data_IF_820415510862
#
_entry.id   IF_820415510862
#
_cell.length_a   1.000
_cell.length_b   1.000
_cell.length_c   1.000
_cell.angle_alpha   90.00
_cell.angle_beta   90.00
_cell.angle_gamma   90.00
#
_symmetry.space_group_name_H-M   'P 1'
#
loop_
_entity.id
_entity.type
_entity.pdbx_description
1 polymer ?
#
# COMPACT_ATOMS: atom_id res chain seq x y z
N UNK A 1 15.89 -3.20 24.11
CA UNK A 1 15.10 -4.51 24.22
C UNK A 1 15.70 -5.22 22.82
N UNK A 2 16.21 -6.42 22.28
CA UNK A 2 16.11 -7.07 20.84
C UNK A 2 14.88 -7.55 20.96
N UNK A 3 14.44 -7.59 19.80
CA UNK A 3 12.46 -8.00 19.53
C UNK A 3 12.85 -9.66 18.93
N UNK A 4 13.50 -10.41 18.86
CA UNK A 4 13.81 -11.62 18.43
C UNK A 4 13.65 -11.53 16.83
N UNK A 5 13.74 -10.43 16.19
CA UNK A 5 14.15 -10.85 14.84
C UNK A 5 15.35 -10.38 14.03
N UNK A 6 15.79 -11.40 13.36
CA UNK A 6 16.84 -11.04 11.92
C UNK A 6 16.77 -9.97 11.21
N UNK A 7 17.70 -9.34 10.83
CA UNK A 7 17.60 -7.89 10.09
C UNK A 7 18.15 -8.66 9.00
N UNK A 8 18.27 -8.62 7.80
CA UNK A 8 18.52 -8.46 5.98
C UNK A 8 18.45 -6.80 5.72
N UNK A 9 19.82 -6.26 5.74
CA UNK A 9 19.62 -5.33 4.58
C UNK A 9 20.61 -5.61 3.28
N UNK A 10 20.39 -4.94 1.97
CA UNK A 10 20.84 -4.91 0.94
C UNK A 10 21.02 -3.43 0.84
N UNK A 11 21.97 -3.66 -0.67
CA UNK A 11 21.80 -1.95 -1.25
C UNK A 11 21.46 -2.20 -2.67
N UNK A 12 20.43 -1.40 -3.16
CA UNK A 12 19.87 -1.88 -4.39
C UNK A 12 20.93 -1.63 -5.70
N UNK A 13 20.90 -1.91 -6.60
CA UNK A 13 21.77 -2.04 -7.58
C UNK A 13 22.18 -0.65 -8.10
N UNK A 14 23.64 -0.05 -8.54
CA UNK A 14 23.39 1.18 -8.42
C UNK A 14 23.97 2.27 -7.36
N UNK A 15 23.77 1.60 -5.67
CA UNK A 15 24.28 2.31 -4.77
C UNK A 15 24.63 1.58 -3.98
N UNK A 16 25.99 2.14 -2.98
CA UNK A 16 26.64 1.58 -2.05
C UNK A 16 27.77 0.86 -2.94
N UNK A 17 27.76 -0.53 -2.53
CA UNK A 17 28.69 -1.47 -2.71
C UNK A 17 28.31 -2.14 -4.25
N UNK A 18 26.70 -2.14 -4.54
CA UNK A 18 26.38 -2.93 -5.36
C UNK A 18 26.51 -2.50 -6.93
N UNK A 19 26.87 -3.43 -7.80
CA UNK A 19 27.62 -2.85 -9.00
C UNK A 19 26.80 -2.99 -10.77
N UNK A 20 25.18 -3.35 -9.97
CA UNK A 20 24.34 -3.55 -10.83
C UNK A 20 23.82 -2.36 -11.63
N UNK A 21 23.38 -1.94 -12.51
CA UNK A 21 22.36 -0.77 -12.85
C UNK A 21 21.02 -0.29 -12.13
N UNK A 22 21.01 0.77 -12.18
CA UNK A 22 19.39 1.31 -11.44
C UNK A 22 18.19 1.36 -12.04
N UNK A 23 17.89 0.16 -12.47
CA UNK A 23 16.99 -0.38 -13.72
C UNK A 23 15.87 -0.99 -13.05
N UNK A 24 14.13 -0.85 -12.92
CA UNK A 24 13.43 -1.69 -12.72
C UNK A 24 13.72 -3.24 -12.90
N UNK A 25 14.08 -3.85 -13.95
CA UNK A 25 14.43 -5.17 -13.90
C UNK A 25 15.50 -5.53 -12.80
N UNK A 26 16.62 -4.70 -12.82
CA UNK A 26 17.87 -4.52 -11.57
C UNK A 26 17.47 -4.99 -10.32
N UNK A 27 16.13 -4.17 -10.15
CA UNK A 27 15.55 -4.15 -9.11
C UNK A 27 14.99 -5.26 -8.72
N UNK A 28 14.15 -5.83 -9.37
CA UNK A 28 13.40 -7.15 -9.06
C UNK A 28 14.71 -8.59 -9.19
N UNK A 29 15.47 -8.62 -10.37
CA UNK A 29 16.30 -9.62 -10.01
C UNK A 29 17.17 -9.55 -8.68
N UNK A 30 17.49 -8.17 -8.17
CA UNK A 30 18.41 -7.78 -6.83
C UNK A 30 17.15 -8.66 -5.76
N UNK A 31 16.15 -7.99 -5.36
CA UNK A 31 15.42 -8.62 -4.75
C UNK A 31 14.98 -10.12 -4.86
N UNK A 32 14.88 -10.46 -5.93
CA UNK A 32 14.78 -12.23 -6.25
C UNK A 32 15.98 -12.58 -5.55
N UNK A 33 17.26 -12.28 -5.82
CA UNK A 33 18.48 -12.83 -5.00
C UNK A 33 19.09 -12.85 -3.49
N UNK A 34 18.14 -11.60 -2.88
CA UNK A 34 17.87 -11.54 -1.92
C UNK A 34 16.71 -12.46 -1.61
N UNK A 35 15.49 -12.34 -1.88
CA UNK A 35 14.76 -13.66 -1.00
C UNK A 35 15.17 -14.85 -1.68
N UNK A 36 15.88 -15.39 -2.37
CA UNK A 36 16.45 -16.69 -2.21
C UNK A 36 17.29 -17.09 -1.21
N UNK A 37 18.27 -16.31 -1.00
CA UNK A 37 19.65 -16.13 -0.22
C UNK A 37 18.62 -15.96 1.48
N UNK A 38 17.93 -15.48 1.62
CA UNK A 38 17.05 -15.54 2.52
C UNK A 38 16.50 -16.96 3.20
N UNK A 39 15.56 -17.11 2.06
CA UNK A 39 14.94 -18.89 1.72
C UNK A 39 16.23 -19.78 1.62
N UNK A 40 16.57 -19.86 1.16
CA UNK A 40 18.00 -21.03 0.20
C UNK A 40 19.04 -21.63 1.30
N UNK A 41 19.64 -20.20 1.62
CA UNK A 41 20.82 -20.23 2.27
C UNK A 41 20.63 -20.40 3.63
N UNK A 42 19.97 -18.88 4.42
CA UNK A 42 19.72 -18.46 5.57
C UNK A 42 18.92 -19.81 6.56
N UNK A 43 18.15 -20.20 5.20
CA UNK A 43 17.27 -21.22 5.87
C UNK A 43 15.72 -20.66 6.88
N UNK A 44 15.68 -19.38 6.05
CA UNK A 44 14.15 -19.03 6.99
C UNK A 44 13.21 -19.11 5.76
N UNK A 45 12.46 -19.66 6.43
CA UNK A 45 10.98 -20.58 5.62
C UNK A 45 9.81 -18.86 5.21
N UNK A 46 9.33 -19.29 3.76
CA UNK A 46 8.97 -17.68 3.86
C UNK A 46 8.14 -16.78 4.68
N UNK A 47 7.04 -17.80 5.44
CA UNK A 47 6.04 -17.23 6.13
C UNK A 47 6.69 -16.88 7.37
N UNK A 48 8.33 -16.96 7.75
CA UNK A 48 8.41 -16.16 8.92
C UNK A 48 10.06 -14.60 8.26
N UNK A 49 9.24 -14.49 6.92
CA UNK A 49 9.73 -13.35 6.44
C UNK A 49 8.83 -12.17 6.02
N UNK A 50 9.43 -10.81 6.95
CA UNK A 50 8.42 -9.91 6.97
C UNK A 50 9.35 -9.01 5.50
N UNK A 51 8.56 -8.18 4.66
CA UNK A 51 9.10 -7.58 3.85
C UNK A 51 8.72 -6.19 4.59
N UNK A 52 10.08 -5.25 4.43
CA UNK A 52 9.80 -3.67 4.68
C UNK A 52 10.59 -3.13 3.30
N UNK A 53 9.54 -1.77 2.96
CA UNK A 53 10.08 -1.00 1.45
C UNK A 53 9.49 0.69 2.53
N UNK A 54 10.68 0.82 2.22
CA UNK A 54 10.79 2.49 2.35
C UNK A 54 11.02 3.42 0.89
N UNK A 55 9.78 4.36 0.49
CA UNK A 55 9.81 5.35 -0.19
C UNK A 55 9.92 4.64 -1.62
N UNK A 56 10.85 4.55 -2.13
CA UNK A 56 10.90 4.05 -4.01
C UNK A 56 11.26 2.32 -3.03
N UNK A 57 11.59 2.11 -2.16
CA UNK A 57 12.09 0.52 -2.04
C UNK A 57 10.57 -0.07 -2.12
N UNK A 58 9.61 0.55 -1.85
CA UNK A 58 8.06 -0.10 -2.04
C UNK A 58 7.83 -0.68 -3.14
N UNK A 59 8.47 -0.25 -4.25
CA UNK A 59 8.69 -0.83 -5.35
C UNK A 59 9.03 -2.62 -5.29
N UNK A 60 10.47 -2.24 -4.81
CA UNK A 60 11.15 -3.60 -4.78
C UNK A 60 10.46 -4.43 -3.68
N UNK A 61 9.89 -3.88 -2.42
CA UNK A 61 9.27 -4.71 -1.59
C UNK A 61 7.39 -5.57 -2.12
N UNK A 62 7.26 -4.58 -2.97
CA UNK A 62 5.29 -5.34 -4.02
C UNK A 62 6.01 -6.38 -4.74
N UNK A 63 6.97 -5.95 -5.42
CA UNK A 63 7.70 -6.36 -5.93
C UNK A 63 7.96 -8.41 -5.83
N UNK A 64 8.54 -8.80 -4.70
CA UNK A 64 8.37 -9.58 -3.69
C UNK A 64 7.17 -10.16 -3.10
N UNK A 65 6.51 -9.29 -2.70
CA UNK A 65 5.06 -9.41 -2.28
C UNK A 65 4.35 -10.22 -3.29
N UNK A 66 4.28 -9.55 -4.41
CA UNK A 66 3.80 -10.63 -5.51
C UNK A 66 4.63 -12.06 -6.07
N UNK A 67 5.44 -12.55 -5.73
CA UNK A 67 6.22 -13.50 -6.00
C UNK A 67 6.72 -14.20 -5.23
N UNK A 68 6.80 -13.98 -3.56
CA UNK A 68 7.11 -15.12 -2.72
C UNK A 68 5.49 -14.45 -1.94
N UNK A 69 4.62 -14.85 -2.31
CA UNK A 69 3.18 -14.87 -1.77
C UNK A 69 2.63 -15.27 -0.55
N UNK A 70 3.58 -16.26 0.17
CA UNK A 70 3.87 -16.71 1.62
C UNK A 70 4.41 -16.26 2.71
N UNK A 71 4.52 -15.03 2.31
CA UNK A 71 5.54 -14.17 3.43
C UNK A 71 4.80 -13.53 4.63
N UNK A 72 5.26 -13.49 5.44
CA UNK A 72 4.49 -13.28 7.00
C UNK A 72 3.40 -11.99 6.30
N UNK A 73 4.08 -10.76 6.30
CA UNK A 73 3.79 -9.61 6.11
C UNK A 73 4.17 -8.96 5.40
N UNK A 74 3.93 -7.60 4.98
CA UNK A 74 5.04 -6.81 4.08
C UNK A 74 4.19 -5.42 4.84
N UNK A 75 5.11 -4.66 4.93
CA UNK A 75 5.21 -2.95 5.33
C UNK A 75 5.84 -1.99 4.62
N UNK A 76 5.03 -1.34 4.01
CA UNK A 76 5.37 0.29 3.03
C UNK A 76 5.24 0.99 3.68
N UNK A 77 6.53 1.52 3.91
CA UNK A 77 7.00 3.01 5.00
C UNK A 77 7.46 4.44 3.67
N UNK A 78 6.28 5.20 4.06
CA UNK A 78 6.35 6.50 3.17
C UNK A 78 6.52 6.20 1.27
N UNK A 79 5.53 5.14 1.67
CA UNK A 79 5.62 4.88 -0.22
C UNK A 79 4.74 5.78 -1.05
N UNK A 80 4.45 5.82 -2.27
CA UNK A 80 3.48 6.05 -3.28
C UNK A 80 3.42 4.69 -3.61
N UNK A 81 1.91 5.28 -4.88
CA UNK A 81 1.61 4.43 -5.74
C UNK A 81 2.01 4.36 -7.12
N UNK A 82 2.65 5.26 -7.66
CA UNK A 82 3.06 5.50 -9.19
C UNK A 82 4.22 6.50 -8.72
N UNK A 83 5.21 6.71 -9.55
CA UNK A 83 6.08 7.46 -9.68
C UNK A 83 6.13 8.60 -10.41
N UNK A 84 5.26 8.27 -12.09
CA UNK A 84 4.53 8.86 -12.74
C UNK A 84 4.39 10.58 -12.53
N UNK A 85 3.40 10.40 -11.13
CA UNK A 85 3.07 12.28 -10.77
C UNK A 85 4.13 12.55 -10.37
N UNK A 86 5.40 12.00 -9.64
CA UNK A 86 6.22 12.82 -9.02
C UNK A 86 7.07 12.71 -10.13
N UNK A 87 7.22 12.26 -10.73
CA UNK A 87 8.16 12.72 -11.85
C UNK A 87 7.91 13.71 -12.57
N UNK A 88 6.65 14.00 -13.11
CA UNK A 88 6.15 15.03 -13.93
C UNK A 88 6.20 16.32 -13.04
N UNK A 89 5.86 16.15 -11.20
CA UNK A 89 5.97 17.44 -10.76
C UNK A 89 7.75 17.70 -10.19
N UNK A 90 8.37 16.70 -10.87
CA UNK A 90 9.92 17.31 -10.51
C UNK A 90 10.22 17.90 -11.63
N UNK A 91 9.48 18.29 -13.01
CA UNK A 91 10.39 18.46 -14.16
C UNK A 91 9.30 19.62 -14.80
N UNK A 92 10.32 19.98 -15.52
CA UNK A 92 9.55 21.17 -16.40
C UNK A 92 7.97 20.93 -17.48
N UNK A 93 6.81 21.68 -16.97
CA UNK A 93 5.72 21.43 -17.56
C UNK A 93 5.56 21.12 -19.07
N UNK A 94 6.68 22.07 -19.74
CA UNK A 94 6.93 21.85 -21.33
C UNK A 94 7.42 20.60 -21.97
N UNK A 95 7.71 19.72 -20.71
CA UNK A 95 8.44 18.34 -20.87
C UNK A 95 7.30 17.08 -20.47
N UNK A 96 6.35 17.31 -20.20
CA UNK A 96 5.37 16.18 -19.63
C UNK A 96 5.41 15.32 -20.26
N UNK A 97 4.62 15.31 -21.55
CA UNK A 97 4.76 14.17 -22.98
C UNK A 97 6.45 13.53 -22.37
N UNK A 98 7.33 14.00 -22.47
CA UNK A 98 8.75 13.07 -22.78
C UNK A 98 8.86 12.15 -21.20
N UNK A 99 8.78 13.03 -20.51
CA UNK A 99 9.25 12.37 -19.34
C UNK A 99 7.56 11.45 -18.86
N UNK A 100 6.42 11.47 -19.65
CA UNK A 100 5.40 10.81 -19.31
C UNK A 100 6.01 8.78 -20.01
N UNK A 101 6.35 9.14 -21.34
CA UNK A 101 6.85 8.24 -22.20
C UNK A 101 7.96 7.32 -21.62
N UNK A 102 9.17 8.28 -21.27
CA UNK A 102 10.50 7.86 -20.78
C UNK A 102 10.20 7.02 -19.79
N UNK A 103 9.43 7.71 -18.73
CA UNK A 103 8.65 6.92 -17.15
C UNK A 103 7.87 5.32 -17.74
N UNK A 104 6.98 5.60 -18.82
CA UNK A 104 6.33 4.71 -19.04
C UNK A 104 7.16 3.12 -19.75
N UNK A 105 7.70 3.45 -20.45
CA UNK A 105 8.48 2.63 -20.95
C UNK A 105 10.01 2.22 -20.62
N UNK A 106 10.59 3.27 -19.87
CA UNK A 106 11.89 2.86 -18.89
C UNK A 106 12.00 2.60 -17.37
N UNK A 107 10.56 3.18 -16.19
CA UNK A 107 11.21 3.32 -15.24
C UNK A 107 9.22 3.38 -14.88
N UNK A 108 8.94 2.38 -15.14
CA UNK A 108 7.39 1.97 -14.84
C UNK A 108 7.32 1.80 -13.53
N UNK A 109 7.50 2.76 -12.29
CA UNK A 109 7.59 2.15 -11.19
C UNK A 109 6.11 2.28 -10.24
N UNK A 110 5.08 1.53 -10.70
CA UNK A 110 3.74 1.03 -10.33
C UNK A 110 3.44 0.01 -8.93
N UNK A 111 3.79 0.55 -8.28
CA UNK A 111 3.37 0.04 -6.62
C UNK A 111 2.17 -0.46 -6.39
N UNK A 112 1.07 0.35 -6.44
CA UNK A 112 0.22 -0.10 -6.71
C UNK A 112 -0.86 -1.41 -7.45
N UNK A 113 0.35 -1.51 -9.13
CA UNK A 113 -0.43 -2.83 -9.28
C UNK A 113 0.32 -3.76 -9.30
N UNK A 114 1.39 -4.29 -8.71
CA UNK A 114 2.36 -4.92 -7.84
C UNK A 114 1.42 -5.39 -6.81
N UNK A 115 0.80 -4.27 -6.13
CA UNK A 115 0.30 -4.70 -4.30
C UNK A 115 -1.16 -5.50 -4.83
N UNK A 116 -1.63 -4.99 -5.41
CA UNK A 116 -2.90 -5.13 -5.98
C UNK A 116 -2.55 -6.78 -6.60
N UNK A 117 -1.64 -7.87 -6.08
CA UNK A 117 -1.22 -9.07 -6.84
C UNK A 117 -1.10 -9.46 -5.46
N UNK A 118 -0.94 -8.96 -4.43
CA UNK A 118 -0.39 -9.85 -3.04
C UNK A 118 -1.74 -9.86 -2.18
N UNK A 119 -1.98 -10.93 -1.68
CA UNK A 119 -3.37 -10.87 -1.11
C UNK A 119 -3.24 -11.23 0.34
N UNK A 120 -1.85 -11.08 1.14
CA UNK A 120 -1.32 -11.66 2.41
C UNK A 120 -1.50 -9.99 2.66
N UNK A 121 -0.91 -10.29 4.47
CA UNK A 121 -0.88 -9.09 5.20
C UNK A 121 -0.37 -8.10 4.87
N UNK A 122 -0.98 -6.58 4.91
CA UNK A 122 -0.52 -5.63 4.45
C UNK A 122 -0.20 -4.42 5.36
N UNK A 123 0.74 -3.76 5.61
CA UNK A 123 0.59 -2.46 6.65
C UNK A 123 1.27 -1.16 6.18
N UNK A 124 0.60 0.30 6.06
CA UNK A 124 1.05 1.08 5.24
C UNK A 124 1.25 2.26 6.62
N UNK A 125 2.77 2.74 6.47
CA UNK A 125 2.98 3.44 7.43
C UNK A 125 3.50 4.60 6.58
N UNK A 126 2.95 6.11 6.96
CA UNK A 126 2.19 7.28 5.89
C UNK A 126 2.64 8.34 6.68
N UNK A 127 3.99 9.44 6.46
CA UNK A 127 3.95 10.18 6.73
C UNK A 127 3.37 11.65 7.24
N UNK A 128 2.59 11.83 7.51
CA UNK A 128 1.56 13.23 7.25
C UNK A 128 2.08 14.49 6.94
N UNK A 129 3.70 15.10 7.27
CA UNK A 129 4.59 15.98 7.05
C UNK A 129 5.55 15.20 5.83
N UNK A 130 5.03 14.96 4.86
CA UNK A 130 5.54 14.16 3.71
C UNK A 130 6.36 15.00 2.47
N UNK A 131 7.14 16.01 2.52
CA UNK A 131 7.32 16.70 1.14
C UNK A 131 7.66 15.96 -0.05
N UNK A 132 7.87 14.91 -0.42
CA UNK A 132 8.23 14.05 -1.60
C UNK A 132 7.86 13.02 -1.98
N UNK A 133 6.75 12.42 -1.28
CA UNK A 133 5.54 11.79 -1.81
C UNK A 133 4.42 12.56 -2.02
N UNK A 134 4.28 13.58 -1.89
CA UNK A 134 2.93 14.55 -2.09
C UNK A 134 2.83 15.30 -3.42
N UNK A 135 1.55 14.73 -4.35
CA UNK A 135 1.56 15.60 -5.29
C UNK A 135 -0.18 16.40 -5.39
N UNK A 136 0.08 17.29 -5.46
CA UNK A 136 0.99 18.71 -6.17
C UNK A 136 1.78 19.35 -5.35
N UNK A 137 2.61 19.49 -5.19
CA UNK A 137 3.96 20.17 -4.45
C UNK A 137 3.37 21.18 -3.53
N UNK A 138 3.54 21.03 -1.75
CA UNK A 138 3.05 21.99 -0.98
C UNK A 138 2.82 21.29 -0.11
N UNK A 139 3.42 20.17 0.65
CA UNK A 139 3.18 19.26 2.02
C UNK A 139 1.87 19.50 2.31
N UNK A 140 0.94 19.03 1.22
CA UNK A 140 -0.58 18.67 1.46
C UNK A 140 -0.63 17.43 1.68
N UNK A 141 -1.13 16.94 2.94
CA UNK A 141 -1.54 15.71 3.67
C UNK A 141 -2.96 14.47 2.35
N UNK A 142 -3.77 15.92 1.68
CA UNK A 142 -4.86 15.44 0.73
C UNK A 142 -3.70 15.08 -0.65
N UNK A 143 -2.60 15.30 -1.06
CA UNK A 143 -1.53 14.98 -1.90
C UNK A 143 -0.89 13.82 -1.82
N UNK A 144 -0.85 13.48 -0.35
CA UNK A 144 0.22 12.26 -0.08
C UNK A 144 -0.44 11.46 -1.15
N UNK A 145 0.93 10.55 -1.70
CA UNK A 145 0.41 9.27 -2.64
C UNK A 145 0.13 8.09 -1.95
N UNK A 146 0.27 7.99 -0.43
CA UNK A 146 0.16 7.07 0.13
C UNK A 146 -1.32 6.73 0.25
N UNK A 147 -2.21 7.65 0.43
CA UNK A 147 -4.02 7.95 0.53
C UNK A 147 -4.44 7.24 -1.36
N UNK A 148 -3.78 7.55 -2.42
CA UNK A 148 -3.59 6.76 -3.61
C UNK A 148 -3.50 5.54 -3.31
N UNK A 149 -2.40 4.52 -3.06
CA UNK A 149 -2.08 3.50 -2.85
C UNK A 149 -3.25 2.74 -2.15
N UNK A 150 -3.40 3.83 -0.93
CA UNK A 150 -4.24 2.63 -0.02
C UNK A 150 -5.83 2.80 -0.22
N UNK A 151 -5.85 3.74 -1.42
CA UNK A 151 -7.31 3.57 -2.19
C UNK A 151 -7.43 2.56 -3.25
N UNK A 152 -6.63 3.03 -4.28
CA UNK A 152 -6.10 1.47 -5.35
C UNK A 152 -6.16 -0.01 -4.61
N UNK A 153 -5.62 0.13 -3.38
CA UNK A 153 -5.65 -1.24 -2.52
C UNK A 153 -6.96 -1.79 -1.93
N UNK A 154 -7.80 -1.01 -1.07
CA UNK A 154 -8.94 -0.89 -0.89
C UNK A 154 -10.19 -1.23 -1.62
N UNK A 155 -9.87 -0.88 -3.07
CA UNK A 155 -11.18 -0.70 -4.29
C UNK A 155 -10.71 -2.18 -4.66
N UNK A 156 -9.48 -2.45 -4.94
CA UNK A 156 -9.12 -3.86 -5.28
C UNK A 156 -9.32 -5.27 -4.35
N UNK A 157 -9.46 -5.03 -3.24
CA UNK A 157 -9.68 -5.82 -1.98
C UNK A 157 -11.43 -5.84 -1.83
N UNK A 158 -11.86 -5.01 -1.55
CA UNK A 158 -13.44 -5.12 -1.48
C UNK A 158 -14.47 -4.32 -1.89
N UNK A 159 -14.12 -4.41 -3.22
CA UNK A 159 -15.17 -3.66 -4.46
C UNK A 159 -16.37 -3.72 -4.30
N UNK A 160 -17.19 -4.39 -3.33
CA UNK A 160 -18.48 -4.50 -2.66
C UNK A 160 -18.55 -2.68 -2.01
N UNK A 161 -17.65 -2.83 -1.12
CA UNK A 161 -17.70 -0.98 -0.25
C UNK A 161 -17.71 -0.25 -1.18
N UNK A 162 -17.50 -0.39 -2.86
CA UNK A 162 -17.36 0.84 -3.40
C UNK A 162 -18.38 1.04 -4.72
N UNK A 163 -18.97 -0.43 -4.96
CA UNK A 163 -20.04 -0.58 -5.88
C UNK A 163 -21.05 0.14 -5.42
N UNK A 164 -21.32 1.00 -6.32
CA UNK A 164 -23.03 1.71 -6.64
C UNK A 164 -22.77 3.19 -5.86
N UNK A 165 -21.76 3.45 -5.13
CA UNK A 165 -21.95 4.87 -4.28
C UNK A 165 -20.65 5.71 -4.60
N UNK A 166 -20.68 6.62 -5.12
CA UNK A 166 -19.67 7.78 -4.81
C UNK A 166 -19.31 8.33 -3.73
N UNK A 167 -20.16 7.88 -2.36
CA UNK A 167 -20.27 8.56 -0.79
C UNK A 167 -18.81 7.86 -0.85
N UNK A 168 -18.90 6.44 -0.63
CA UNK A 168 -17.88 5.90 -0.21
C UNK A 168 -16.07 5.93 -0.35
N UNK A 169 -15.92 6.30 -1.42
CA UNK A 169 -14.76 6.72 -2.40
C UNK A 169 -14.71 8.48 -1.86
N UNK A 170 -15.69 8.86 -1.89
CA UNK A 170 -15.22 10.65 -1.40
C UNK A 170 -15.08 10.75 0.21
N UNK A 171 -16.28 9.58 1.21
CA UNK A 171 -15.85 9.40 2.24
C UNK A 171 -14.53 8.97 2.76
N UNK A 172 -13.46 8.11 2.02
CA UNK A 172 -12.40 7.36 2.07
C UNK A 172 -11.42 9.11 2.02
N UNK A 173 -11.49 9.40 0.77
CA UNK A 173 -10.86 10.74 0.19
C UNK A 173 -10.58 11.92 1.12
N UNK A 174 -12.08 12.19 1.82
CA UNK A 174 -12.00 12.88 2.50
C UNK A 174 -11.35 12.56 4.24
N UNK A 175 -11.33 11.59 4.57
CA UNK A 175 -10.79 11.24 5.84
C UNK A 175 -9.40 11.13 5.60
N UNK A 176 -8.60 10.63 4.19
CA UNK A 176 -7.19 10.38 4.21
C UNK A 176 -7.19 11.98 3.94
N UNK A 177 -7.60 12.81 3.68
CA UNK A 177 -6.93 14.21 3.44
C UNK A 177 -7.28 15.21 4.88
N UNK A 178 -8.16 14.28 5.63
CA UNK A 178 -8.00 15.41 6.95
C UNK A 178 -7.05 14.92 8.48
N UNK A 179 -6.88 16.30 8.71
CA UNK A 179 -6.13 15.70 10.31
C UNK A 179 -7.20 15.18 11.43
N UNK A 180 -6.08 14.68 12.21
CA UNK A 180 -6.42 14.10 13.13
C UNK A 180 -7.91 14.40 13.87
N UNK A 181 -8.03 15.76 14.39
CA UNK A 181 -9.09 15.88 14.94
C UNK A 181 -10.28 15.80 14.22
N UNK A 182 -10.10 16.34 12.64
CA UNK A 182 -11.41 15.85 11.99
C UNK A 182 -11.40 14.83 11.67
N UNK A 183 -10.92 13.83 11.45
CA UNK A 183 -11.18 12.04 11.66
C UNK A 183 -11.51 11.50 12.91
N UNK A 184 -11.09 12.09 13.78
CA UNK A 184 -12.06 11.98 14.96
C UNK A 184 -13.62 12.00 14.66
N UNK A 185 -13.78 13.60 14.71
CA UNK A 185 -15.25 13.76 14.27
C UNK A 185 -15.86 13.02 13.25
N UNK A 186 -14.71 12.78 12.09
CA UNK A 186 -15.47 11.82 10.76
C UNK A 186 -16.56 10.53 11.86
N UNK A 187 -15.38 9.86 12.37
CA UNK A 187 -15.68 8.38 13.50
C UNK A 187 -16.84 8.92 14.01
N UNK A 188 -16.73 9.68 15.12
CA UNK A 188 -17.67 10.22 15.44
C UNK A 188 -18.91 10.29 15.69
N UNK A 189 -19.27 10.90 14.12
CA UNK A 189 -20.26 11.55 13.27
C UNK A 189 -20.73 10.18 12.79
N UNK A 190 -19.92 9.18 11.96
CA UNK A 190 -20.85 8.20 11.38
C UNK A 190 -21.06 7.23 12.25
N UNK A 191 -20.74 7.20 13.70
CA UNK A 191 -20.90 6.14 15.17
C UNK A 191 -20.12 4.90 14.54
N UNK A 192 -19.10 5.07 13.98
CA UNK A 192 -18.11 3.96 13.66
C UNK A 192 -18.46 2.72 14.96
N UNK A 193 -18.92 2.23 14.67
CA UNK A 193 -18.95 0.63 16.14
C UNK A 193 -17.43 -0.53 15.15
N UNK A 194 -16.71 -0.35 15.83
CA UNK A 194 -16.02 -1.58 15.57
C UNK A 194 -15.69 -3.06 15.89
N UNK A 195 -16.55 -3.61 17.05
CA UNK A 195 -17.30 -4.65 17.06
C UNK A 195 -18.00 -4.75 15.97
N UNK A 196 -19.27 -4.05 15.60
CA UNK A 196 -20.31 -4.62 14.36
C UNK A 196 -19.34 -4.68 13.18
N UNK A 197 -18.22 -3.78 12.68
CA UNK A 197 -17.66 -3.78 11.69
C UNK A 197 -16.46 -5.25 11.53
N UNK A 198 -15.80 -5.47 12.87
CA UNK A 198 -15.57 -6.88 13.02
C UNK A 198 -16.69 -7.81 12.88
N UNK A 199 -17.56 -8.10 13.44
CA UNK A 199 -18.32 -8.80 13.16
C UNK A 199 -18.98 -9.30 11.48
N UNK A 200 -18.88 -7.98 11.11
CA UNK A 200 -19.35 -8.13 9.60
C UNK A 200 -17.96 -8.54 8.70
N UNK A 201 -16.76 -8.41 9.16
CA UNK A 201 -15.43 -8.86 8.33
C UNK A 201 -15.89 -10.56 8.95
N UNK A 202 -15.91 -10.83 9.98
CA UNK A 202 -15.49 -12.43 10.46
C UNK A 202 -16.80 -13.17 10.01
N UNK A 203 -17.63 -12.73 9.62
CA UNK A 203 -19.05 -13.05 8.70
C UNK A 203 -18.80 -13.40 7.36
N UNK A 204 -18.34 -12.43 6.54
CA UNK A 204 -17.57 -12.47 5.25
C UNK A 204 -16.59 -13.76 5.26
N UNK A 205 -15.84 -13.93 6.43
CA UNK A 205 -15.07 -14.87 5.79
C UNK A 205 -15.87 -16.16 6.04
N UNK A 206 -16.18 -16.57 7.30
CA UNK A 206 -17.13 -17.12 7.31
C UNK A 206 -17.83 -17.93 6.60
N UNK A 207 -18.82 -17.17 5.31
CA UNK A 207 -19.36 -17.02 4.40
C UNK A 207 -18.89 -17.87 3.05
N UNK A 208 -16.99 -17.73 3.16
CA UNK A 208 -16.05 -17.91 2.16
C UNK A 208 -15.02 -18.85 3.11
N UNK A 209 -16.05 -19.94 3.75
CA UNK A 209 -15.58 -21.25 4.44
C UNK A 209 -14.00 -20.75 5.35
N UNK A 210 -13.70 -19.62 5.69
CA UNK A 210 -12.80 -19.62 6.21
C UNK A 210 -11.24 -19.15 5.85
N UNK A 211 -11.72 -19.11 4.33
CA UNK A 211 -10.87 -18.31 3.36
C UNK A 211 -10.69 -16.95 3.09
N UNK A 212 -9.20 -16.03 3.33
CA UNK A 212 -9.07 -14.67 3.19
C UNK A 212 -9.10 -15.11 1.54
N UNK A 213 -9.30 -14.11 0.58
CA UNK A 213 -9.30 -14.09 -0.48
C UNK A 213 -9.69 -12.74 -0.97
N UNK A 214 -8.94 -11.96 -1.76
CA UNK A 214 -9.29 -10.64 -2.55
C UNK A 214 -9.59 -10.89 -3.98
N UNK A 215 -10.54 -10.15 -4.76
CA UNK A 215 -11.12 -9.28 -4.15
C UNK A 215 -12.41 -9.80 -3.47
N UNK A 216 -13.06 -9.61 -2.20
CA UNK A 216 -13.66 -10.11 -1.04
C UNK A 216 -14.88 -9.92 -1.56
N UNK A 217 -16.29 -10.11 -1.33
CA UNK A 217 -17.68 -9.78 -1.00
C UNK A 217 -17.91 -8.90 -0.07
N UNK A 218 -17.42 -8.45 1.04
CA UNK A 218 -17.07 -7.93 2.39
C UNK A 218 -18.23 -6.45 1.66
N UNK A 219 -19.41 -6.08 2.08
CA UNK A 219 -20.65 -5.30 1.89
C UNK A 219 -21.47 -5.37 0.77
N UNK A 220 -21.81 -6.43 -0.15
CA UNK A 220 -22.50 -6.85 -0.95
C UNK A 220 -24.12 -6.29 -0.33
N UNK A 221 -24.25 -7.28 1.00
CA UNK A 221 -25.49 -7.15 1.74
C UNK A 221 -25.65 -5.79 2.62
N UNK A 222 -24.49 -4.65 2.77
CA UNK A 222 -24.90 -3.85 3.53
C UNK A 222 -25.83 -2.90 2.70
N UNK A 223 -26.19 -1.64 3.79
CA UNK A 223 -26.39 -0.19 3.32
C UNK A 223 -25.67 0.48 3.62
N UNK A 224 -25.78 1.61 2.82
CA UNK A 224 -24.40 3.02 2.37
C UNK A 224 -24.18 3.44 4.02
N UNK A 225 -25.10 3.06 5.10
CA UNK A 225 -24.25 3.45 6.44
C UNK A 225 -23.53 2.43 7.17
N UNK A 226 -23.48 1.05 6.66
CA UNK A 226 -22.95 0.14 6.87
C UNK A 226 -21.47 0.30 6.34
N UNK A 227 -21.36 0.42 4.86
CA UNK A 227 -20.42 0.24 4.02
C UNK A 227 -19.56 1.38 4.66
N UNK A 228 -20.08 3.17 4.87
CA UNK A 228 -19.26 3.82 5.62
C UNK A 228 -18.16 3.32 6.74
N UNK A 229 -19.13 2.86 7.70
CA UNK A 229 -18.35 2.14 8.74
C UNK A 229 -17.34 1.60 8.28
N UNK A 230 -17.42 0.72 7.92
CA UNK A 230 -16.60 -0.40 7.48
C UNK A 230 -15.41 0.18 6.50
N UNK A 231 -15.54 1.06 5.39
CA UNK A 231 -14.23 1.42 5.39
C UNK A 231 -13.53 2.02 5.92
N UNK A 232 -14.22 3.25 7.10
CA UNK A 232 -13.53 3.45 8.05
C UNK A 232 -12.33 2.98 8.99
N UNK A 233 -13.33 1.66 9.31
CA UNK A 233 -12.44 0.76 10.38
C UNK A 233 -11.33 -0.05 9.28
N UNK A 234 -11.88 -0.21 8.07
CA UNK A 234 -10.53 -0.77 7.09
C UNK A 234 -9.29 0.27 7.34
N UNK A 235 -9.68 1.38 7.08
CA UNK A 235 -8.57 2.24 6.44
C UNK A 235 -7.80 2.07 7.90
N UNK A 236 -8.23 2.70 9.21
CA UNK A 236 -7.59 2.35 10.79
C UNK A 236 -6.63 1.23 10.60
N UNK A 237 -7.22 0.39 9.90
CA UNK A 237 -6.66 -1.16 10.20
C UNK A 237 -5.22 -1.43 9.35
N UNK A 238 -5.09 -0.58 8.07
CA UNK A 238 -4.22 -0.62 7.24
C UNK A 238 -3.35 0.42 7.37
N UNK A 239 -3.62 1.54 7.57
CA UNK A 239 -2.72 2.64 7.94
C UNK A 239 -2.13 3.29 9.17
N UNK A 240 -0.90 3.65 9.68
CA UNK A 240 -0.50 4.22 10.77
C UNK A 240 -0.03 5.60 10.21
N UNK A 241 -0.06 6.27 10.86
CA UNK A 241 0.13 7.97 10.73
C UNK A 241 1.28 8.15 11.42
N UNK A 242 2.34 8.97 10.97
CA UNK A 242 3.88 9.03 11.94
C UNK A 242 4.18 10.69 11.99
#
# INVERSE_FOLDING_TARGET
>A
MNKGYSILGWNHPGFGCSTGAPYPLQEENAIDCVMRFAIDYLTFPEEQIILYGWSIGGYTATWAAMNYPSIQSLVLDATFDDVLPLAIMTMSSSLEGLVRNIIRDHFNLNIAEQLNRYNGTVLLIRRTEDEVVCTPSGNSLSGNRGNMLLTKFLIRRYPELFAENSECAALLARFLSADISTRKSIIETLNVDEKQCLNFVAKDIEKNNGIINYPSMLGQDCDSKIKQQIILFLVCNYIIDV
#
